data_IF_073994262554
#
_entry.id   IF_073994262554
#
_cell.length_a   1.000
_cell.length_b   1.000
_cell.length_c   1.000
_cell.angle_alpha   90.00
_cell.angle_beta   90.00
_cell.angle_gamma   90.00
#
_symmetry.space_group_name_H-M   'P 1'
#
loop_
_entity.id
_entity.type
_entity.pdbx_description
1 polymer ?
#
# COMPACT_ATOMS: atom_id res chain seq x y z
N UNK A 1 -2.14 -8.97 0.77
CA UNK A 1 -1.95 -9.25 2.32
C UNK A 1 -3.32 -9.70 3.19
N UNK A 2 -3.48 -10.29 4.20
CA UNK A 2 -4.31 -10.82 4.56
C UNK A 2 -5.35 -9.82 6.11
N UNK A 3 -4.46 -8.66 6.24
CA UNK A 3 -4.61 -7.94 7.62
C UNK A 3 -5.70 -7.52 7.96
N UNK A 4 -6.39 -7.14 6.67
CA UNK A 4 -7.98 -6.87 6.56
C UNK A 4 -9.03 -7.74 6.30
N UNK A 5 -8.62 -9.07 5.02
CA UNK A 5 -9.40 -10.42 4.90
C UNK A 5 -10.03 -10.94 6.43
N UNK A 6 -9.36 -10.83 7.58
CA UNK A 6 -9.39 -11.43 8.55
C UNK A 6 -9.63 -10.35 10.07
N UNK A 7 -9.62 -8.63 9.87
CA UNK A 7 -10.55 -8.03 10.49
C UNK A 7 -11.15 -8.27 11.13
N UNK A 8 -11.46 -7.87 12.19
CA UNK A 8 -12.62 -7.41 13.12
C UNK A 8 -14.45 -6.98 12.17
N UNK A 9 -15.09 -8.11 12.06
CA UNK A 9 -16.41 -7.74 11.21
C UNK A 9 -15.97 -8.89 10.02
N UNK A 10 -15.64 -9.05 9.22
CA UNK A 10 -14.67 -9.82 8.13
C UNK A 10 -15.66 -11.63 8.76
N UNK A 11 -16.39 -11.89 7.44
CA UNK A 11 -16.59 -12.79 7.68
C UNK A 11 -15.98 -13.91 6.69
N UNK A 12 -15.68 -15.25 7.21
CA UNK A 12 -15.27 -16.44 6.60
C UNK A 12 -16.42 -17.75 6.36
N UNK A 13 -16.33 -18.37 5.76
CA UNK A 13 -16.76 -19.98 5.42
C UNK A 13 -15.87 -21.00 5.39
N UNK A 14 -16.06 -22.03 6.07
CA UNK A 14 -15.04 -22.77 6.66
C UNK A 14 -16.40 -24.31 7.33
N UNK A 15 -16.39 -25.39 6.55
CA UNK A 15 -17.07 -26.87 7.18
C UNK A 15 -18.32 -26.33 7.35
N UNK A 16 -18.93 -25.83 5.95
CA UNK A 16 -20.48 -25.66 6.28
C UNK A 16 -20.99 -24.21 7.31
N UNK A 17 -19.74 -23.58 8.30
CA UNK A 17 -20.10 -22.68 9.23
C UNK A 17 -19.53 -21.38 8.94
N UNK A 18 -20.01 -20.27 8.96
CA UNK A 18 -19.92 -19.11 9.03
C UNK A 18 -18.87 -18.02 10.25
N UNK A 19 -18.02 -17.71 10.14
CA UNK A 19 -17.03 -17.41 10.83
C UNK A 19 -16.76 -15.57 10.98
N UNK A 20 -17.30 -14.83 12.18
CA UNK A 20 -17.41 -13.71 12.07
C UNK A 20 -15.69 -13.43 12.95
N UNK A 21 -15.18 -12.93 12.32
CA UNK A 21 -13.72 -12.35 13.31
C UNK A 21 -14.24 -11.40 14.00
N UNK A 22 -13.86 -11.18 15.24
CA UNK A 22 -14.02 -10.36 16.24
C UNK A 22 -13.04 -9.98 17.51
N UNK A 23 -12.21 -10.88 17.75
CA UNK A 23 -11.10 -10.57 18.57
C UNK A 23 -9.07 -10.52 18.26
N UNK A 24 -8.82 -9.20 18.25
CA UNK A 24 -7.67 -9.21 17.95
C UNK A 24 -6.52 -10.17 19.17
N UNK A 25 -6.17 -11.14 18.48
CA UNK A 25 -5.63 -12.32 19.39
C UNK A 25 -4.37 -11.60 19.96
N UNK A 26 -4.26 -11.63 21.25
CA UNK A 26 -3.09 -10.87 22.27
C UNK A 26 -1.81 -12.05 22.34
N UNK A 27 -0.65 -11.17 22.15
CA UNK A 27 0.64 -12.06 22.62
C UNK A 27 0.71 -12.85 24.12
N UNK A 28 1.08 -14.18 24.24
CA UNK A 28 1.03 -14.62 25.58
C UNK A 28 2.17 -14.09 26.09
N UNK A 29 2.73 -13.15 26.14
CA UNK A 29 3.88 -12.27 26.80
C UNK A 29 3.47 -12.13 28.42
N UNK A 30 4.15 -12.17 29.55
CA UNK A 30 4.24 -11.88 31.04
C UNK A 30 4.62 -10.22 31.04
N UNK A 31 4.45 -9.78 29.73
CA UNK A 31 4.73 -7.86 29.58
C UNK A 31 3.24 -7.49 29.55
N UNK A 32 3.24 -6.01 30.15
CA UNK A 32 2.04 -5.09 29.99
C UNK A 32 1.53 -4.94 29.03
N UNK A 33 2.10 -4.92 27.63
CA UNK A 33 1.69 -4.73 26.09
C UNK A 33 1.94 -5.94 25.68
N UNK A 34 0.32 -6.17 25.34
CA UNK A 34 0.34 -7.98 24.72
C UNK A 34 0.09 -7.57 23.04
N UNK A 35 0.46 -7.05 22.41
CA UNK A 35 0.40 -6.36 21.18
C UNK A 35 1.87 -5.91 20.43
N UNK A 36 2.07 -6.60 19.33
CA UNK A 36 3.02 -5.95 18.38
C UNK A 36 2.28 -4.59 18.21
N UNK A 37 2.65 -3.31 18.45
CA UNK A 37 2.13 -1.83 17.91
C UNK A 37 3.46 -1.38 17.18
N UNK A 38 2.57 -0.25 16.11
CA UNK A 38 3.44 0.12 15.06
C UNK A 38 2.58 1.64 15.55
N UNK A 39 3.69 2.81 14.75
CA UNK A 39 3.00 4.07 14.70
C UNK A 39 3.45 4.64 13.59
N UNK A 40 1.81 5.33 12.61
CA UNK A 40 1.56 5.59 11.69
C UNK A 40 1.54 7.54 11.47
N UNK A 41 1.79 8.03 11.13
CA UNK A 41 1.64 9.30 10.53
C UNK A 41 1.67 9.82 8.95
N UNK A 42 0.69 10.85 8.58
CA UNK A 42 0.95 11.69 7.33
C UNK A 42 1.77 12.92 7.18
N UNK A 43 2.88 13.15 6.70
CA UNK A 43 3.47 14.41 6.37
C UNK A 43 2.47 15.65 6.39
N UNK A 44 3.02 16.90 7.24
CA UNK A 44 1.81 17.58 7.79
C UNK A 44 2.52 18.54 6.21
N UNK A 45 3.31 18.39 5.88
CA UNK A 45 3.74 19.28 4.75
C UNK A 45 2.74 19.08 3.41
N UNK A 46 1.82 20.12 2.80
CA UNK A 46 1.10 19.87 1.60
C UNK A 46 1.43 19.42 0.67
N UNK A 47 2.59 19.91 0.16
CA UNK A 47 3.78 19.39 -1.36
C UNK A 47 4.01 18.24 -1.08
N UNK A 48 3.60 17.06 0.48
CA UNK A 48 4.57 15.91 0.67
C UNK A 48 3.67 14.74 1.33
N UNK A 49 2.81 15.33 2.05
CA UNK A 49 1.62 14.42 3.03
C UNK A 49 2.30 12.83 2.20
N UNK A 50 3.27 12.84 2.77
CA UNK A 50 4.03 11.11 2.52
C UNK A 50 3.40 10.16 4.18
N UNK A 51 2.91 9.29 3.93
CA UNK A 51 2.87 8.40 4.61
C UNK A 51 4.24 7.78 5.94
N UNK A 52 4.09 8.02 6.78
CA UNK A 52 5.99 7.51 7.59
C UNK A 52 5.36 6.98 8.66
N UNK A 53 5.70 5.35 9.27
CA UNK A 53 5.87 4.64 9.79
C UNK A 53 7.06 4.29 10.60
N UNK A 54 6.68 4.08 12.07
CA UNK A 54 7.92 3.27 12.96
C UNK A 54 7.57 2.25 13.59
N UNK A 55 8.10 1.32 14.05
CA UNK A 55 7.62 -0.30 14.98
C UNK A 55 8.41 0.34 16.32
N UNK A 56 8.76 1.86 16.78
CA UNK A 56 8.86 1.92 17.86
C UNK A 56 8.60 3.51 18.09
N UNK A 57 8.03 3.58 18.92
CA UNK A 57 7.73 4.90 19.17
C UNK A 57 8.49 6.10 19.17
N UNK A 58 7.73 6.99 17.82
CA UNK A 58 8.76 8.05 17.54
C UNK A 58 9.38 8.86 18.49
N UNK A 59 10.16 9.56 18.15
CA UNK A 59 10.59 10.79 19.43
C UNK A 59 10.23 11.95 18.95
N UNK A 60 10.57 13.14 19.53
CA UNK A 60 10.35 14.40 19.04
C UNK A 60 11.03 14.90 18.02
N UNK A 61 11.91 14.27 16.94
CA UNK A 61 12.76 15.04 16.39
C UNK A 61 12.52 14.13 14.79
N UNK A 62 11.30 13.10 15.05
CA UNK A 62 11.49 12.26 13.75
C UNK A 62 10.88 12.72 12.62
N UNK A 63 12.38 12.79 11.43
CA UNK A 63 11.63 13.77 10.48
C UNK A 63 11.20 12.92 9.28
N UNK A 64 10.66 13.41 8.03
CA UNK A 64 9.45 12.67 6.85
C UNK A 64 10.39 12.09 6.27
N UNK A 65 10.17 10.61 6.22
CA UNK A 65 11.33 9.97 5.29
C UNK A 65 11.41 10.34 4.01
N UNK A 66 10.66 11.47 3.50
CA UNK A 66 10.24 11.89 1.90
C UNK A 66 10.75 13.61 1.81
N UNK A 67 10.46 14.02 2.60
CA UNK A 67 11.07 15.56 2.49
C UNK A 67 11.76 16.42 3.77
N UNK A 68 11.95 15.17 4.70
CA UNK A 68 12.98 15.67 5.79
C UNK A 68 12.42 17.09 6.89
N UNK A 69 10.92 17.38 6.39
CA UNK A 69 10.04 17.87 7.54
C UNK A 69 9.81 17.43 8.72
N UNK A 70 9.97 18.14 9.95
CA UNK A 70 10.05 17.46 11.17
C UNK A 70 8.50 17.27 11.56
N UNK A 71 7.86 16.01 11.79
CA UNK A 71 6.82 15.09 12.43
C UNK A 71 6.40 15.67 13.64
N UNK A 72 5.41 16.12 14.17
CA UNK A 72 4.97 16.30 15.56
C UNK A 72 4.72 14.83 16.04
N UNK A 73 5.50 14.85 17.48
CA UNK A 73 4.97 13.49 18.06
C UNK A 73 3.68 13.40 18.44
N UNK A 74 2.76 13.89 18.71
CA UNK A 74 1.09 14.38 18.83
C UNK A 74 0.21 13.60 17.59
N UNK A 75 0.96 13.76 16.08
CA UNK A 75 0.67 13.31 15.45
C UNK A 75 0.95 11.88 14.66
N UNK A 76 1.24 11.50 15.62
CA UNK A 76 1.50 9.62 15.54
C UNK A 76 0.74 8.99 16.03
N UNK A 77 -0.35 8.11 14.94
CA UNK A 77 -1.41 7.66 15.65
C UNK A 77 -0.24 5.91 16.18
N UNK A 78 -0.95 5.24 17.28
CA UNK A 78 -0.26 3.98 17.47
C UNK A 78 -1.72 3.20 16.56
N UNK A 79 -0.69 2.34 16.63
CA UNK A 79 -1.61 0.74 15.26
C UNK A 79 -1.36 -0.05 16.33
N UNK A 80 -2.10 -1.19 16.03
CA UNK A 80 -1.72 -2.57 16.13
C UNK A 80 -0.81 -3.44 15.09
N UNK A 81 -0.70 -4.17 15.34
CA UNK A 81 0.27 -5.25 14.41
C UNK A 81 -0.32 -6.81 14.57
N UNK A 82 -1.72 -7.51 14.12
CA UNK A 82 -2.49 -8.85 14.34
C UNK A 82 -1.35 -9.85 14.42
N UNK A 83 0.30 -9.82 14.87
CA UNK A 83 1.16 -11.24 14.32
C UNK A 83 0.30 -12.40 14.88
N UNK A 84 -0.20 -12.86 15.53
CA UNK A 84 -1.19 -13.73 16.51
C UNK A 84 -2.82 -14.06 15.96
N UNK A 85 -2.79 -13.46 14.95
CA UNK A 85 -4.17 -13.43 13.96
C UNK A 85 -5.13 -12.83 14.75
N UNK A 86 -6.54 -13.34 14.25
CA UNK A 86 -8.00 -13.14 15.12
C UNK A 86 -8.26 -14.27 15.29
N UNK A 87 -9.72 -13.86 16.46
CA UNK A 87 -10.27 -15.13 16.76
C UNK A 87 -12.13 -14.18 16.57
N UNK A 88 -12.40 -15.68 15.83
CA UNK A 88 -14.05 -15.66 15.21
C UNK A 88 -14.78 -15.37 16.65
N UNK A 89 -15.86 -15.20 16.29
CA UNK A 89 -16.88 -15.34 17.52
C UNK A 89 -17.47 -16.71 17.64
N UNK A 90 -18.67 -17.19 18.41
CA UNK A 90 -19.24 -18.71 18.31
C UNK A 90 -19.39 -18.76 16.16
N UNK A 91 -19.46 -19.65 15.61
CA UNK A 91 -19.72 -19.56 14.43
C UNK A 91 -21.11 -19.92 14.29
N UNK A 92 -21.78 -20.11 12.99
CA UNK A 92 -23.42 -20.27 13.20
C UNK A 92 -23.42 -20.47 11.79
N UNK A 93 -24.52 -21.55 11.34
CA UNK A 93 -24.23 -22.21 9.94
C UNK A 93 -24.87 -20.89 8.87
N UNK A 94 -24.04 -21.21 7.39
CA UNK A 94 -23.83 -20.46 6.49
C UNK A 94 -25.53 -20.07 5.91
N UNK A 95 -25.66 -18.94 5.85
CA UNK A 95 -26.76 -18.19 4.95
C UNK A 95 -26.54 -18.44 3.56
N UNK A 96 -27.32 -18.23 2.64
CA UNK A 96 -27.58 -18.26 1.09
C UNK A 96 -26.69 -16.41 0.65
N UNK A 97 -26.53 -15.97 1.99
CA UNK A 97 -26.13 -14.29 1.52
C UNK A 97 -24.73 -14.18 1.47
N UNK A 98 -23.95 -13.13 0.45
CA UNK A 98 -22.43 -13.41 0.52
C UNK A 98 -21.99 -12.94 1.33
N UNK A 99 -21.02 -13.63 2.10
CA UNK A 99 -20.22 -13.15 3.39
C UNK A 99 -19.91 -11.70 3.05
N UNK A 100 -19.80 -11.14 4.51
CA UNK A 100 -19.14 -9.59 4.60
C UNK A 100 -17.46 -10.19 4.07
N UNK A 101 -16.99 -8.87 3.95
CA UNK A 101 -15.95 -9.14 3.82
C UNK A 101 -15.03 -7.66 3.65
N UNK A 102 -13.86 -7.03 4.87
CA UNK A 102 -13.12 -6.51 5.02
C UNK A 102 -12.27 -5.98 3.80
N UNK A 103 -12.31 -5.80 2.55
CA UNK A 103 -11.12 -6.19 1.33
C UNK A 103 -10.02 -4.47 1.17
N UNK A 104 -10.39 -3.60 2.65
CA UNK A 104 -10.02 -2.30 2.63
C UNK A 104 -8.43 -2.03 3.20
N UNK A 105 -7.29 -2.37 2.55
CA UNK A 105 -6.32 -1.93 2.71
C UNK A 105 -5.48 -0.88 1.72
N UNK A 106 -5.01 -0.35 2.52
CA UNK A 106 -3.63 0.74 1.28
C UNK A 106 -2.52 0.79 2.12
N UNK A 107 -1.46 0.35 0.75
CA UNK A 107 -0.08 -0.28 0.76
C UNK A 107 0.62 1.35 0.81
N UNK A 108 1.52 1.23 1.42
CA UNK A 108 2.43 2.51 1.45
C UNK A 108 3.92 2.28 1.85
N UNK A 109 4.79 2.83 1.03
CA UNK A 109 6.29 2.21 0.37
C UNK A 109 6.81 3.63 1.53
N UNK A 110 7.58 2.72 2.42
CA UNK A 110 8.11 3.49 3.59
C UNK A 110 9.49 3.36 3.48
N UNK A 111 9.81 3.13 3.15
CA UNK A 111 11.74 2.21 2.76
C UNK A 111 12.51 1.73 3.92
N UNK A 112 13.14 1.23 3.88
CA UNK A 112 14.31 0.74 4.98
C UNK A 112 15.43 1.27 4.62
N UNK A 113 16.17 1.34 6.18
CA UNK A 113 17.43 1.66 6.15
C UNK A 113 18.94 0.67 5.36
N UNK A 114 18.12 -0.95 5.49
CA UNK A 114 18.68 -2.08 5.49
C UNK A 114 18.37 -2.49 4.30
N UNK A 115 17.44 -1.99 3.42
CA UNK A 115 17.34 -2.51 2.12
C UNK A 115 18.39 -2.74 0.99
N UNK A 116 18.63 -3.35 0.96
CA UNK A 116 19.80 -3.34 -0.60
C UNK A 116 19.62 -3.27 -2.14
N UNK A 117 19.92 -2.16 -2.22
CA UNK A 117 19.94 -1.73 -3.69
C UNK A 117 20.82 -2.58 -4.47
N UNK A 118 20.32 -3.03 -5.22
CA UNK A 118 20.66 -3.63 -6.85
C UNK A 118 21.29 -2.78 -7.61
N UNK A 119 20.80 -1.85 -8.39
CA UNK A 119 20.89 -1.28 -9.27
C UNK A 119 19.99 -0.21 -9.32
N UNK A 120 21.04 1.58 -9.50
CA UNK A 120 20.06 2.63 -10.24
C UNK A 120 20.31 2.92 -11.17
N UNK A 121 19.46 2.90 -12.17
CA UNK A 121 19.65 3.45 -13.50
C UNK A 121 19.25 4.81 -14.28
N UNK A 122 19.77 5.05 -15.00
CA UNK A 122 19.07 6.78 -15.31
C UNK A 122 19.00 6.55 -17.15
N UNK A 123 17.83 6.87 -17.29
CA UNK A 123 17.56 7.02 -18.62
C UNK A 123 16.99 7.98 -19.17
N UNK A 124 17.30 8.57 -20.90
CA UNK A 124 16.82 9.63 -21.18
C UNK A 124 15.95 8.81 -22.18
N UNK A 125 14.63 9.43 -22.23
CA UNK A 125 13.93 9.71 -23.81
C UNK A 125 13.52 10.99 -24.40
N UNK A 126 13.57 11.40 -25.08
CA UNK A 126 13.49 12.82 -25.76
C UNK A 126 13.45 13.58 -25.10
N UNK A 127 14.52 13.49 -24.26
CA UNK A 127 15.06 14.79 -23.25
C UNK A 127 14.79 14.67 -21.86
N UNK A 128 13.74 13.97 -21.82
CA UNK A 128 13.16 13.70 -20.46
C UNK A 128 13.89 12.77 -19.54
N UNK A 129 13.97 12.88 -18.57
CA UNK A 129 14.68 11.76 -17.68
C UNK A 129 13.93 10.72 -16.71
N UNK A 130 14.11 9.64 -16.80
CA UNK A 130 13.68 8.67 -16.18
C UNK A 130 14.86 7.91 -15.30
N UNK A 131 14.90 7.80 -13.59
CA UNK A 131 15.75 6.78 -12.94
C UNK A 131 14.48 5.88 -12.49
N UNK A 132 15.17 4.72 -12.55
CA UNK A 132 14.80 3.52 -12.28
C UNK A 132 15.51 2.63 -10.83
N UNK A 133 15.29 2.87 -10.01
CA UNK A 133 15.92 1.90 -8.30
C UNK A 133 15.54 0.72 -8.53
N UNK A 134 16.10 -0.41 -8.45
CA UNK A 134 16.10 -1.23 -7.95
C UNK A 134 16.50 -1.89 -6.99
N UNK A 135 15.67 -2.31 -5.36
CA UNK A 135 16.11 -2.35 -4.34
C UNK A 135 15.25 -4.08 -4.05
N UNK A 136 15.83 -4.49 -2.99
CA UNK A 136 15.10 -5.86 -2.26
C UNK A 136 15.54 -5.90 -0.61
N UNK A 137 14.61 -6.33 -0.04
CA UNK A 137 14.36 -6.28 1.09
C UNK A 137 13.81 -5.13 1.86
N UNK A 138 12.77 -4.16 0.94
CA UNK A 138 12.56 -3.06 0.79
C UNK A 138 11.39 -3.00 1.47
N UNK A 139 11.10 -1.93 2.33
CA UNK A 139 9.59 -1.62 3.47
C UNK A 139 8.88 -1.36 2.87
N UNK A 140 7.42 -1.73 2.90
CA UNK A 140 5.79 -1.14 2.45
C UNK A 140 4.94 -1.70 4.05
N UNK A 141 4.49 -0.50 4.43
CA UNK A 141 3.46 -0.65 5.46
C UNK A 141 2.04 -0.81 4.93
N UNK A 142 1.38 -2.02 4.70
CA UNK A 142 0.11 -2.28 4.66
C UNK A 142 -1.29 -1.65 5.92
N UNK A 143 -2.05 -0.52 6.22
CA UNK A 143 -2.74 -0.33 6.83
C UNK A 143 -4.38 -0.70 6.80
N UNK A 144 -5.13 -0.86 7.33
CA UNK A 144 -6.74 -0.91 7.07
C UNK A 144 -7.22 0.69 6.85
N UNK A 145 -7.74 0.75 5.86
CA UNK A 145 -8.90 2.09 5.64
C UNK A 145 -9.32 2.93 6.66
N UNK A 146 -10.03 1.63 7.32
CA UNK A 146 -11.32 2.33 8.72
C UNK A 146 -10.12 1.95 9.89
N UNK A 147 -10.28 2.44 10.98
CA UNK A 147 -9.70 2.36 12.48
C UNK A 147 -10.92 1.18 12.92
N UNK A 148 -10.58 0.21 14.25
CA UNK A 148 -11.09 -0.17 14.62
C UNK A 148 -11.26 0.43 16.54
N UNK A 149 -12.23 0.09 16.85
CA UNK A 149 -12.43 0.48 18.40
C UNK A 149 -12.28 -0.61 19.25
N UNK A 150 -11.16 -1.09 19.93
CA UNK A 150 -10.12 -2.50 20.36
C UNK A 150 -10.33 -2.63 21.69
N UNK A 151 -11.15 -3.70 22.38
CA UNK A 151 -10.92 -3.53 23.96
C UNK A 151 -9.18 -3.84 24.48
N UNK A 152 -8.60 -2.96 25.42
CA UNK A 152 -7.41 -3.03 25.08
C UNK A 152 -7.46 -4.40 26.52
N UNK A 153 -8.44 -5.33 27.24
CA UNK A 153 -8.27 -6.10 28.08
C UNK A 153 -8.02 -7.50 27.49
N UNK A 154 -9.17 -7.41 26.44
CA UNK A 154 -9.30 -9.18 25.87
C UNK A 154 -9.28 -9.00 24.07
N UNK A 155 -8.99 -7.96 23.70
CA UNK A 155 -8.82 -7.48 22.28
C UNK A 155 -10.23 -7.75 21.29
N UNK A 156 -11.84 -8.19 22.25
CA UNK A 156 -12.69 -7.45 21.12
C UNK A 156 -12.57 -6.18 20.86
N UNK A 157 -13.52 -6.47 19.37
CA UNK A 157 -13.08 -5.22 18.62
C UNK A 157 -14.48 -5.36 17.27
N UNK A 158 -14.79 -3.51 16.85
CA UNK A 158 -15.43 -3.12 15.86
C UNK A 158 -14.96 -2.25 15.58
N UNK A 159 -15.41 -2.50 14.12
CA UNK A 159 -15.02 -1.39 13.26
C UNK A 159 -15.45 0.17 13.52
N UNK A 160 -15.06 1.05 13.20
CA UNK A 160 -14.98 2.52 13.51
C UNK A 160 -14.60 2.86 14.95
N UNK A 161 -13.47 4.10 14.68
CA UNK A 161 -12.68 4.54 15.71
C UNK A 161 -13.81 5.01 17.18
N UNK A 162 -14.47 5.53 16.74
CA UNK A 162 -15.86 6.13 17.91
C UNK A 162 -16.41 5.19 18.36
N UNK A 163 -16.82 4.14 17.85
CA UNK A 163 -17.71 3.04 17.89
C UNK A 163 -17.95 2.49 19.06
N UNK A 164 -19.24 2.83 19.96
CA UNK A 164 -19.00 2.31 21.26
C UNK A 164 -18.84 0.48 21.36
N UNK A 165 -17.75 -0.05 22.03
CA UNK A 165 -17.86 -1.63 22.07
C UNK A 165 -18.86 -2.27 22.94
N UNK A 166 -19.09 -1.25 24.09
CA UNK A 166 -20.33 -1.37 25.42
C UNK A 166 -19.50 -2.89 26.01
N UNK A 167 -20.48 -3.36 27.10
CA UNK A 167 -20.45 -4.29 27.58
C UNK A 167 -20.35 -6.05 26.51
N UNK A 168 -19.29 -6.78 26.40
CA UNK A 168 -19.22 -7.85 25.82
C UNK A 168 -17.98 -8.62 26.44
N UNK A 169 -18.21 -10.09 26.03
CA UNK A 169 -17.71 -11.31 26.52
C UNK A 169 -15.98 -11.19 25.61
N UNK A 170 -15.26 -11.88 26.53
CA UNK A 170 -13.96 -12.36 25.64
C UNK A 170 -14.25 -13.45 24.92
N UNK A 171 -13.47 -14.13 24.75
CA UNK A 171 -13.03 -14.73 23.52
C UNK A 171 -13.17 -16.44 23.83
N UNK A 172 -13.26 -16.91 25.04
CA UNK A 172 -13.77 -17.65 26.13
C UNK A 172 -14.86 -17.29 26.47
N UNK A 173 -15.51 -16.94 26.12
CA UNK A 173 -17.11 -16.35 26.67
C UNK A 173 -17.55 -15.89 27.90
N UNK A 174 -16.33 -15.36 28.74
CA UNK A 174 -16.46 -14.75 30.04
C UNK A 174 -16.41 -13.25 29.84
N UNK A 175 -17.64 -12.83 30.51
CA UNK A 175 -17.51 -10.84 30.75
C UNK A 175 -16.40 -10.06 30.53
N UNK A 176 -16.18 -8.89 29.96
CA UNK A 176 -15.08 -8.57 29.91
C UNK A 176 -15.59 -7.70 30.88
N UNK A 177 -14.11 -7.14 31.81
CA UNK A 177 -14.59 -6.20 32.99
C UNK A 177 -14.35 -4.75 32.03
N UNK A 178 -14.31 -4.67 30.72
CA UNK A 178 -13.79 -3.28 30.70
C UNK A 178 -14.90 -3.43 29.28
N UNK A 179 -15.70 -1.98 29.11
CA UNK A 179 -17.11 -1.71 27.88
C UNK A 179 -16.15 -0.27 27.19
N UNK A 180 -15.06 -0.26 27.42
CA UNK A 180 -14.52 0.56 26.83
C UNK A 180 -13.14 0.32 25.27
N UNK A 181 -13.12 0.88 24.66
CA UNK A 181 -12.33 0.49 23.26
C UNK A 181 -11.13 1.83 22.99
N UNK A 182 -10.16 1.33 22.69
CA UNK A 182 -9.41 2.44 21.76
C UNK A 182 -9.13 2.48 20.21
N UNK A 183 -8.88 3.26 19.75
CA UNK A 183 -8.79 3.32 18.20
C UNK A 183 -7.90 3.25 17.64
N UNK A 184 -7.92 1.78 16.98
CA UNK A 184 -6.37 1.64 15.85
C UNK A 184 -6.96 1.77 14.30
N UNK A 185 -5.44 1.73 13.86
CA UNK A 185 -5.46 0.71 12.39
C UNK A 185 -4.81 -0.17 12.79
N UNK A 186 -5.23 -1.19 11.27
CA UNK A 186 -4.28 -2.32 12.07
C UNK A 186 -2.98 -2.17 10.59
N UNK A 187 -2.36 -2.55 11.04
CA UNK A 187 -1.07 -2.16 10.33
C UNK A 187 -0.33 -3.69 10.34
N UNK A 188 0.78 -3.89 9.09
CA UNK A 188 1.21 -5.12 8.68
C UNK A 188 2.81 -4.57 7.92
N UNK A 189 3.79 -4.80 8.62
CA UNK A 189 5.43 -4.15 7.64
C UNK A 189 5.82 -5.51 7.21
N UNK A 190 5.51 -5.35 5.63
CA UNK A 190 6.22 -6.70 5.20
C UNK A 190 7.62 -5.93 4.42
N UNK A 191 8.76 -7.16 3.95
CA UNK A 191 9.78 -6.57 2.82
C UNK A 191 9.69 -7.23 1.75
N UNK A 192 9.39 -6.66 0.92
CA UNK A 192 9.52 -7.25 -0.74
C UNK A 192 10.54 -6.79 -1.82
N UNK A 193 10.64 -7.09 -2.86
CA UNK A 193 11.56 -6.51 -4.02
C UNK A 193 10.79 -5.26 -4.23
N UNK A 194 11.31 -3.90 -4.59
CA UNK A 194 11.02 -2.72 -5.39
C UNK A 194 11.41 -1.89 -6.41
N UNK A 195 11.28 -2.10 -8.09
CA UNK A 195 11.19 -0.70 -8.53
C UNK A 195 10.60 0.53 -8.37
N UNK A 196 11.86 1.30 -7.94
CA UNK A 196 10.87 2.69 -7.86
C UNK A 196 11.82 3.23 -9.46
N UNK A 197 10.21 3.81 -9.90
CA UNK A 197 10.35 4.78 -11.47
C UNK A 197 10.30 6.04 -10.90
N UNK A 198 11.15 6.67 -11.13
CA UNK A 198 11.08 8.26 -10.74
C UNK A 198 11.06 8.90 -12.44
N UNK A 199 10.07 9.66 -12.24
CA UNK A 199 9.95 10.47 -13.66
C UNK A 199 10.52 12.09 -13.31
N UNK A 200 11.63 12.57 -13.38
CA UNK A 200 12.24 14.22 -13.45
C UNK A 200 11.33 14.63 -13.86
N UNK A 201 10.80 16.07 -13.36
CA UNK A 201 10.23 16.84 -14.04
C UNK A 201 8.85 17.19 -13.36
N UNK A 202 8.01 15.54 -12.92
CA UNK A 202 7.12 15.59 -13.04
C UNK A 202 6.70 16.03 -11.16
N UNK A 203 6.03 16.78 -10.84
CA UNK A 203 5.56 17.79 -9.81
C UNK A 203 4.64 17.28 -9.04
N UNK A 204 4.59 16.95 -7.78
CA UNK A 204 3.60 16.59 -6.71
C UNK A 204 2.22 16.97 -6.94
N UNK A 205 1.87 17.62 -7.49
CA UNK A 205 0.58 18.09 -7.93
C UNK A 205 -0.07 17.53 -9.30
N UNK A 206 0.17 16.54 -9.73
CA UNK A 206 -0.21 16.20 -10.79
C UNK A 206 -0.80 14.52 -10.18
N UNK A 207 -1.73 14.31 -9.67
CA UNK A 207 -1.70 13.94 -9.32
C UNK A 207 -2.83 12.17 -9.54
N UNK A 208 -3.54 13.08 -10.52
CA UNK A 208 -4.57 12.50 -11.01
C UNK A 208 -4.08 11.72 -12.76
N UNK A 209 -2.84 12.39 -13.33
CA UNK A 209 -2.13 12.02 -13.77
C UNK A 209 -0.73 10.96 -13.66
N UNK A 210 -0.05 10.86 -12.62
CA UNK A 210 0.66 9.68 -11.93
C UNK A 210 -0.66 8.63 -11.49
N UNK A 211 -0.97 8.93 -10.75
CA UNK A 211 -2.18 7.35 -10.16
C UNK A 211 -2.83 7.10 -11.66
N UNK A 212 -2.98 7.72 -12.59
CA UNK A 212 -3.49 6.72 -13.64
C UNK A 212 -2.52 6.28 -14.00
N UNK A 213 -1.37 6.70 -14.52
CA UNK A 213 -0.17 5.89 -15.32
C UNK A 213 0.28 5.07 -14.19
N UNK A 214 0.10 4.72 -12.84
CA UNK A 214 0.81 3.96 -12.10
C UNK A 214 -0.17 2.48 -12.74
N UNK A 215 -1.60 2.65 -13.07
CA UNK A 215 -2.77 1.41 -13.15
C UNK A 215 -2.14 1.20 -14.43
N UNK A 216 -2.23 2.00 -15.33
CA UNK A 216 -2.01 1.70 -17.04
C UNK A 216 -0.34 0.94 -16.59
N UNK A 217 0.66 1.27 -15.74
CA UNK A 217 1.87 0.35 -15.71
C UNK A 217 2.03 -0.66 -15.21
N UNK A 218 1.61 -0.78 -13.99
CA UNK A 218 1.07 -2.24 -13.33
C UNK A 218 0.33 -3.00 -14.60
N UNK A 219 -0.61 -2.81 -15.34
CA UNK A 219 -1.35 -3.16 -16.73
C UNK A 219 -0.30 -3.87 -17.50
N UNK A 220 0.55 -2.95 -17.76
CA UNK A 220 1.70 -3.38 -18.84
C UNK A 220 2.65 -4.00 -18.54
N UNK A 221 2.74 -3.81 -17.23
CA UNK A 221 3.92 -4.50 -16.69
C UNK A 221 3.61 -5.41 -16.41
N UNK A 222 2.48 -6.24 -15.97
CA UNK A 222 1.56 -7.64 -15.74
C UNK A 222 1.99 -8.37 -17.22
N UNK A 223 1.61 -7.59 -18.59
CA UNK A 223 1.72 -7.90 -19.69
C UNK A 223 2.92 -8.40 -20.05
N UNK A 224 3.78 -7.31 -20.17
CA UNK A 224 5.09 -7.59 -20.74
C UNK A 224 6.09 -8.87 -19.77
N UNK A 225 5.79 -8.66 -18.91
CA UNK A 225 6.42 -9.78 -17.89
C UNK A 225 5.98 -10.99 -17.95
N UNK A 226 4.81 -11.27 -18.83
CA UNK A 226 3.71 -12.44 -18.35
C UNK A 226 3.80 -12.84 -17.48
N UNK A 227 3.14 -12.13 -16.17
CA UNK A 227 2.70 -12.32 -14.39
C UNK A 227 1.41 -11.93 -14.16
N UNK A 228 0.67 -13.06 -13.53
CA UNK A 228 -0.29 -12.38 -13.14
C UNK A 228 -0.63 -11.22 -12.99
N UNK A 229 -1.65 -10.15 -13.04
CA UNK A 229 -2.04 -9.07 -12.77
C UNK A 229 -1.59 -8.51 -11.00
N UNK A 230 -2.34 -9.91 -10.62
CA UNK A 230 -2.57 -9.71 -8.76
C UNK A 230 -1.42 -9.77 -7.87
N UNK A 231 -0.27 -10.25 -8.98
CA UNK A 231 1.28 -10.99 -7.89
C UNK A 231 2.06 -9.61 -7.99
N UNK A 232 1.37 -8.91 -9.18
CA UNK A 232 1.97 -7.32 -9.08
C UNK A 232 1.15 -5.93 -8.33
N UNK A 233 1.89 -5.29 -7.62
CA UNK A 233 0.92 -4.55 -6.98
C UNK A 233 2.40 -2.74 -6.72
N UNK A 234 0.98 -1.83 -6.79
CA UNK A 234 2.20 -0.60 -6.83
C UNK A 234 1.61 0.74 -5.97
N UNK A 235 1.78 1.75 -5.58
CA UNK A 235 2.01 2.99 -5.12
C UNK A 235 2.64 4.22 -5.89
N UNK A 236 2.09 4.97 -5.40
CA UNK A 236 3.09 6.25 -5.77
C UNK A 236 3.44 6.82 -4.54
N UNK A 237 4.74 7.22 -4.80
CA UNK A 237 5.59 7.86 -3.44
C UNK A 237 6.17 9.13 -3.72
N UNK A 238 5.86 10.26 -3.18
CA UNK A 238 6.49 11.70 -3.14
C UNK A 238 8.12 11.58 -2.61
N UNK A 239 9.02 12.02 -3.18
CA UNK A 239 10.39 12.46 -3.08
C UNK A 239 10.98 13.56 -3.36
N UNK A 240 12.02 14.31 -2.41
CA UNK A 240 12.37 15.81 -3.31
C UNK A 240 13.27 14.87 -4.57
N UNK A 241 13.09 15.78 -5.71
CA UNK A 241 14.23 15.64 -6.78
C UNK A 241 15.35 16.41 -6.61
N UNK A 242 16.08 16.31 -7.89
CA UNK A 242 17.45 16.65 -7.45
C UNK A 242 17.31 18.61 -7.69
N UNK A 243 16.54 18.89 -7.89
CA UNK A 243 16.01 20.50 -7.48
C UNK A 243 15.40 20.78 -6.34
N UNK A 244 15.45 20.05 -5.69
CA UNK A 244 14.77 20.38 -4.33
C UNK A 244 13.39 20.03 -4.05
N UNK A 245 12.11 20.34 -5.50
CA UNK A 245 10.75 20.20 -5.83
C UNK A 245 10.29 18.34 -5.62
N UNK A 246 9.13 18.81 -4.75
CA UNK A 246 8.45 17.51 -4.66
C UNK A 246 7.86 16.59 -5.98
N UNK A 247 8.41 15.61 -5.98
CA UNK A 247 8.05 14.69 -7.76
C UNK A 247 7.31 13.39 -7.51
N UNK A 248 6.40 12.47 -7.58
CA UNK A 248 6.35 11.72 -7.62
C UNK A 248 7.03 10.40 -8.44
N UNK A 249 7.16 9.50 -7.91
CA UNK A 249 7.75 8.43 -8.26
C UNK A 249 6.56 7.18 -8.00
N UNK A 250 6.71 6.54 -8.95
CA UNK A 250 5.91 5.06 -9.11
C UNK A 250 6.55 3.82 -8.22
N UNK A 251 6.00 3.51 -7.25
CA UNK A 251 6.62 2.23 -6.77
C UNK A 251 5.93 0.84 -7.10
N UNK A 252 6.22 0.30 -7.70
CA UNK A 252 5.71 -1.20 -8.18
C UNK A 252 6.82 -2.13 -7.54
N UNK A 253 6.15 -3.11 -6.83
CA UNK A 253 6.43 -4.25 -6.19
C UNK A 253 5.65 -5.83 -6.46
N UNK A 254 6.39 -7.13 -5.68
CA UNK A 254 5.36 -8.22 -5.99
C UNK A 254 4.67 -8.21 -4.50
N UNK A 255 3.42 -8.54 -4.71
CA UNK A 255 2.92 -8.67 -3.86
C UNK A 255 2.78 -9.81 -2.61
N UNK A 256 4.01 -10.99 -2.37
CA UNK A 256 4.22 -11.56 -2.04
C UNK A 256 5.58 -11.19 -1.08
N UNK A 257 5.61 -11.09 0.28
CA UNK A 257 6.42 -11.02 1.20
C UNK A 257 7.79 -12.18 0.67
N UNK A 258 9.13 -11.32 0.82
CA UNK A 258 10.48 -11.53 0.48
C UNK A 258 10.29 -11.29 -0.89
N UNK A 259 9.37 -11.21 -2.00
CA UNK A 259 10.06 -11.09 -3.27
C UNK A 259 9.57 -12.28 -4.00
N UNK A 260 8.87 -12.01 -5.32
CA UNK A 260 8.83 -13.10 -6.07
C UNK A 260 9.63 -13.55 -7.57
N UNK A 261 10.63 -11.96 -7.09
CA UNK A 261 11.35 -11.39 -8.35
C UNK A 261 10.68 -10.88 -9.33
N UNK A 262 9.67 -10.86 -9.62
CA UNK A 262 9.02 -10.27 -10.83
C UNK A 262 9.49 -9.19 -11.23
N UNK A 263 9.27 -8.39 -10.17
CA UNK A 263 9.81 -6.80 -10.58
C UNK A 263 10.93 -6.60 -10.85
N UNK A 264 11.91 -7.29 -10.52
CA UNK A 264 13.18 -7.22 -10.90
C UNK A 264 13.53 -6.99 -12.25
N UNK A 265 12.61 -8.08 -13.03
CA UNK A 265 12.74 -8.07 -14.47
C UNK A 265 12.69 -6.88 -15.20
N UNK A 266 11.76 -6.05 -14.72
CA UNK A 266 11.43 -4.60 -15.45
C UNK A 266 13.16 -3.73 -15.35
N UNK A 267 14.18 -3.65 -14.53
CA UNK A 267 15.47 -3.39 -14.45
C UNK A 267 16.28 -3.86 -15.18
N UNK A 268 16.51 -3.56 -15.96
CA UNK A 268 17.27 -3.91 -17.61
C UNK A 268 18.30 -2.98 -17.38
N UNK A 269 19.73 -2.98 -17.58
CA UNK A 269 20.77 -2.33 -17.83
C UNK A 269 20.30 -1.51 -19.04
N UNK A 270 20.13 -2.08 -20.49
CA UNK A 270 19.59 -1.01 -21.79
C UNK A 270 17.95 -1.07 -21.49
N UNK A 271 17.54 -0.54 -20.36
CA UNK A 271 16.16 -0.16 -20.45
C UNK A 271 15.11 -0.47 -21.21
N UNK A 272 15.45 -1.96 -22.27
CA UNK A 272 14.44 -2.41 -23.09
C UNK A 272 13.26 -2.34 -22.46
N UNK A 273 12.84 -3.30 -21.24
CA UNK A 273 12.11 -3.95 -20.52
C UNK A 273 10.84 -2.60 -19.89
N UNK A 274 11.70 -1.40 -19.88
CA UNK A 274 10.94 -0.38 -19.61
C UNK A 274 10.46 0.12 -20.43
N UNK A 275 10.97 0.60 -21.78
CA UNK A 275 10.83 1.11 -22.44
C UNK A 275 9.49 0.20 -23.31
N UNK A 276 9.35 -1.04 -23.75
CA UNK A 276 8.25 -2.00 -23.47
C UNK A 276 7.09 -2.02 -22.74
N UNK A 277 6.87 -1.87 -21.93
CA UNK A 277 6.15 -1.24 -20.87
C UNK A 277 5.69 -0.15 -21.21
N UNK A 278 6.43 1.01 -21.11
CA UNK A 278 6.04 2.42 -21.24
C UNK A 278 4.80 2.55 -22.74
N UNK A 279 5.97 1.57 -23.39
CA UNK A 279 4.90 1.76 -25.07
C UNK A 279 3.50 0.87 -24.73
N UNK A 280 3.52 0.25 -24.04
CA UNK A 280 2.20 -1.02 -23.52
C UNK A 280 1.50 -0.12 -22.93
N UNK A 281 1.73 0.51 -21.66
CA UNK A 281 0.58 0.92 -20.95
C UNK A 281 0.29 2.09 -21.75
N UNK A 282 0.98 3.09 -22.80
CA UNK A 282 -0.06 3.99 -23.63
C UNK A 282 -0.51 3.03 -24.42
N UNK A 283 -0.17 1.94 -25.57
CA UNK A 283 -1.53 1.30 -25.96
C UNK A 283 -2.93 0.96 -25.11
N UNK A 284 -2.33 1.14 -23.67
CA UNK A 284 -3.97 0.55 -23.33
C UNK A 284 -4.33 1.70 -22.55
N UNK A 285 -3.83 2.74 -22.88
CA UNK A 285 -4.79 3.90 -22.43
C UNK A 285 -5.17 4.52 -23.93
N UNK A 286 -4.52 5.01 -24.78
CA UNK A 286 -4.66 5.95 -25.81
C UNK A 286 -5.94 4.15 -26.64
N UNK A 287 -5.72 3.06 -26.87
CA UNK A 287 -6.39 2.22 -27.75
C UNK A 287 -7.94 1.88 -27.12
N UNK A 288 -8.15 2.56 -26.04
CA UNK A 288 -9.79 2.42 -25.28
C UNK A 288 -10.74 3.69 -25.57
N UNK A 289 -11.38 3.02 -25.66
CA UNK A 289 -12.77 4.34 -26.29
C UNK A 289 -13.92 5.02 -25.54
N UNK A 290 -13.40 4.50 -23.98
CA UNK A 290 -13.85 5.17 -22.64
C UNK A 290 -13.80 6.09 -22.09
N UNK A 291 -14.52 6.93 -21.12
CA UNK A 291 -14.28 8.08 -20.55
C UNK A 291 -14.53 8.00 -19.04
N UNK A 292 -13.98 8.59 -17.86
CA UNK A 292 -12.63 8.90 -18.02
C UNK A 292 -11.44 7.14 -17.56
N UNK A 293 -12.29 6.49 -17.50
CA UNK A 293 -11.71 5.32 -17.37
C UNK A 293 -12.70 4.00 -17.62
N UNK A 294 -12.63 2.83 -17.47
CA UNK A 294 -13.03 1.44 -17.56
C UNK A 294 -12.07 -0.03 -17.02
N UNK A 295 -13.03 -0.76 -16.77
CA UNK A 295 -12.15 -2.01 -16.49
C UNK A 295 -11.57 -2.67 -17.76
N UNK A 296 -11.43 -2.22 -19.11
CA UNK A 296 -10.32 -2.19 -19.91
C UNK A 296 -8.98 -1.90 -19.92
N UNK A 297 -9.13 -0.94 -19.20
CA UNK A 297 -7.82 0.05 -19.42
C UNK A 297 -7.54 0.25 -18.36
N UNK A 298 -7.97 1.01 -16.93
CA UNK A 298 -7.44 1.26 -15.74
C UNK A 298 -7.93 1.12 -14.53
N UNK A 299 -9.08 0.69 -14.51
CA UNK A 299 -9.80 0.09 -13.51
C UNK A 299 -9.64 -1.10 -13.15
N UNK A 300 -9.58 -1.76 -12.13
CA UNK A 300 -9.68 -2.82 -11.37
C UNK A 300 -10.35 -3.45 -10.24
N UNK A 301 -10.34 -4.34 -10.06
CA UNK A 301 -11.42 -4.99 -8.62
C UNK A 301 -10.74 -3.98 -7.64
N UNK A 302 -9.62 -4.25 -7.03
CA UNK A 302 -8.83 -3.92 -6.25
C UNK A 302 -8.46 -2.03 -6.14
N UNK A 303 -8.51 -1.23 -7.24
CA UNK A 303 -8.06 -0.21 -7.20
C UNK A 303 -9.57 0.66 -6.89
N UNK A 304 -10.48 -0.11 -6.49
CA UNK A 304 -12.11 0.72 -6.81
C UNK A 304 -11.87 2.45 -5.70
N UNK A 305 -11.33 1.97 -4.76
CA UNK A 305 -11.28 3.58 -4.20
C UNK A 305 -10.32 4.94 -5.02
N UNK A 306 -9.61 4.41 -6.05
CA UNK A 306 -9.19 5.80 -6.73
C UNK A 306 -9.59 5.58 -8.26
N UNK A 307 -10.91 4.97 -8.90
CA UNK A 307 -11.58 5.14 -9.96
C UNK A 307 -12.38 6.51 -10.09
N UNK A 308 -12.88 7.31 -9.23
CA UNK A 308 -12.92 8.82 -9.45
C UNK A 308 -11.31 9.71 -9.75
N UNK A 309 -10.17 8.99 -9.44
CA UNK A 309 -9.07 9.85 -9.86
C UNK A 309 -8.47 9.38 -11.72
N UNK A 310 -9.34 8.21 -11.69
CA UNK A 310 -8.70 7.39 -13.07
C UNK A 310 -9.27 8.44 -14.08
N UNK A 311 -7.67 8.84 -14.78
CA UNK A 311 -8.30 9.54 -16.44
C UNK A 311 -7.24 8.92 -17.44
N UNK A 312 -7.65 7.86 -18.11
CA UNK A 312 -6.63 6.97 -19.24
C UNK A 312 -6.31 8.38 -20.29
N UNK A 313 -6.90 9.36 -20.89
CA UNK A 313 -6.43 10.63 -21.15
C UNK A 313 -4.96 11.49 -21.00
N UNK A 314 -5.19 11.63 -19.50
CA UNK A 314 -4.43 12.34 -19.03
C UNK A 314 -3.06 11.52 -18.76
N UNK A 315 -3.02 10.10 -18.50
CA UNK A 315 -2.10 8.77 -18.57
C UNK A 315 -1.60 8.49 -20.39
N UNK A 316 -2.45 8.59 -21.13
CA UNK A 316 -1.79 8.72 -22.56
C UNK A 316 -1.26 9.76 -22.86
N UNK A 317 -1.42 11.15 -22.81
CA UNK A 317 -0.46 12.45 -22.94
C UNK A 317 0.31 12.39 -22.50
N UNK A 318 0.76 11.77 -20.79
CA UNK A 318 1.77 12.13 -20.03
C UNK A 318 2.80 10.59 -20.68
N UNK A 319 2.38 9.54 -20.92
CA UNK A 319 3.32 8.14 -21.16
C UNK A 319 3.77 8.79 -22.82
N UNK A 320 2.94 9.34 -23.63
CA UNK A 320 3.56 10.29 -25.11
C UNK A 320 4.83 10.08 -25.74
N UNK A 321 5.35 11.30 -24.36
CA UNK A 321 6.35 11.75 -23.97
C UNK A 321 7.54 11.01 -24.04
N UNK A 322 7.48 9.57 -23.31
CA UNK A 322 8.35 8.85 -23.13
C UNK A 322 8.33 7.65 -24.26
N UNK A 323 7.83 7.72 -25.55
CA UNK A 323 7.64 6.82 -26.26
C UNK A 323 9.03 7.15 -27.35
N UNK A 324 9.86 5.92 -27.98
CA UNK A 324 10.98 5.96 -28.89
C UNK A 324 12.07 5.54 -28.39
N UNK A 325 13.68 5.85 -28.40
CA UNK A 325 15.12 5.15 -28.05
C UNK A 325 15.20 5.99 -26.75
N UNK A 326 15.28 4.48 -26.00
CA UNK A 326 15.56 4.60 -24.43
C UNK A 326 17.17 4.54 -24.71
N UNK A 327 17.72 5.84 -23.89
CA UNK A 327 19.36 6.06 -23.86
C UNK A 327 19.82 6.07 -22.43
N UNK A 328 20.31 5.20 -21.87
CA UNK A 328 21.28 5.00 -20.56
C UNK A 328 21.90 6.06 -20.57
N UNK A 329 22.08 6.83 -19.32
CA UNK A 329 23.21 8.49 -19.05
C UNK A 329 24.27 7.15 -18.49
N UNK A 330 25.46 7.51 -19.33
CA UNK A 330 26.23 7.10 -18.18
C UNK A 330 26.65 7.86 -16.81
N UNK A 331 27.20 7.36 -16.00
CA UNK A 331 27.21 7.98 -14.83
C UNK A 331 28.49 9.48 -15.20
#
# INVERSE_FOLDING_TARGET
MAVAEYAPGSQVVADGKLYTSRYIRKLNAKTVENWEFGWITECENPNCETVNFRKQQPGNDELCIACDTKINRRKWLKTIEPRRGFISERPIEVRMTKPDRMYRTEDYYVGDQQRHVIDTLRFTINNLSIVLESTTNDSLVVRTQERFSVCNICGYAKEGADTPIGKHKNEIGRDCPSDKGQPYYLTHEFKTDVAKITFEGVESDQYTVMISTLCAMLEATARVLDVERNDLRGCLYKSKSREEKMAYSLILYDAVAGGAGHIRRLVTQDGQALSKVITTAYRITEGCDCEPSCYKCLRNYYNQKIHNNLNRMEAASFLSGYLGDIKQEKK
#
